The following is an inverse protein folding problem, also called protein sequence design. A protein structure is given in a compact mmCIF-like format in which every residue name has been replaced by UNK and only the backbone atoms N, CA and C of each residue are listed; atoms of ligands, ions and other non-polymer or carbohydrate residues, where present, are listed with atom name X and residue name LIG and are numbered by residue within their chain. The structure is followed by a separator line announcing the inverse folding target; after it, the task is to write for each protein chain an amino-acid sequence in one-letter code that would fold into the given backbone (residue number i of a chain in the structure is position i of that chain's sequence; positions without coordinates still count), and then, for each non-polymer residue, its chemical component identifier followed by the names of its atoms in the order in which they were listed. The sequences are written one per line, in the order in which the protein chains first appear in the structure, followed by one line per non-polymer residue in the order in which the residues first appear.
data_IF_001134688358
#
_entry.id   IF_001134688358
#
_cell.length_a   1.000
_cell.length_b   1.000
_cell.length_c   1.000
_cell.angle_alpha   90.00
_cell.angle_beta   90.00
_cell.angle_gamma   90.00
#
_symmetry.space_group_name_H-M   'P 1'
#
loop_
_entity.id
_entity.type
_entity.pdbx_description
1 polymer ?
#
# COMPACT_ATOMS: atom_id res chain seq x y z
N UNK A 1 -22.60 9.04 9.79
CA UNK A 1 -24.24 9.16 8.78
C UNK A 1 -23.45 10.70 7.91
N UNK A 2 -23.89 10.37 6.83
CA UNK A 2 -22.96 11.24 5.77
C UNK A 2 -24.75 11.64 5.22
N UNK A 3 -24.98 12.88 5.94
CA UNK A 3 -26.32 13.15 5.96
C UNK A 3 -26.63 15.00 5.47
N UNK A 4 -25.11 14.96 4.87
CA UNK A 4 -24.78 16.74 4.55
C UNK A 4 -24.04 16.76 3.59
N UNK A 5 -24.59 17.32 2.49
CA UNK A 5 -23.12 17.70 1.33
C UNK A 5 -21.81 18.20 1.68
N UNK A 6 -21.17 17.08 1.30
CA UNK A 6 -19.54 16.96 1.47
C UNK A 6 -19.61 16.40 2.82
N UNK A 7 -20.26 16.09 3.45
CA UNK A 7 -19.84 14.87 4.40
C UNK A 7 -19.53 13.42 3.96
N UNK A 8 -18.70 12.73 4.34
CA UNK A 8 -18.35 11.36 3.81
C UNK A 8 -19.34 10.51 4.50
N UNK A 9 -19.87 9.48 3.97
CA UNK A 9 -20.42 8.23 4.42
C UNK A 9 -19.14 7.69 4.58
N UNK A 10 -19.33 6.47 5.75
CA UNK A 10 -17.83 6.34 5.82
C UNK A 10 -18.25 4.70 6.82
N UNK A 11 -18.20 3.79 6.51
CA UNK A 11 -17.75 2.55 6.63
C UNK A 11 -16.23 2.44 7.25
N UNK A 12 -16.13 1.38 8.46
CA UNK A 12 -14.88 1.53 9.18
C UNK A 12 -14.92 -0.15 9.44
N UNK A 13 -13.51 -0.32 9.43
CA UNK A 13 -13.24 -2.04 9.91
C UNK A 13 -13.13 -2.11 11.82
N UNK A 14 -13.32 -3.38 12.04
CA UNK A 14 -12.69 -3.12 13.71
C UNK A 14 -11.07 -2.87 13.30
N UNK A 15 -10.73 -2.61 14.51
CA UNK A 15 -9.06 -2.29 15.05
C UNK A 15 -8.75 -3.71 14.57
N UNK A 16 -7.58 -3.45 13.75
CA UNK A 16 -6.56 -4.85 13.27
C UNK A 16 -5.04 -4.71 13.94
N UNK A 17 -4.78 -5.94 14.39
CA UNK A 17 -3.62 -5.78 14.91
C UNK A 17 -2.19 -5.36 14.15
N UNK A 18 -1.73 -6.24 13.74
CA UNK A 18 -0.84 -5.96 12.28
C UNK A 18 -1.11 -6.60 11.28
N UNK A 19 -0.52 -6.50 9.72
CA UNK A 19 -0.75 -7.06 8.44
C UNK A 19 0.80 -7.43 7.69
N UNK A 20 0.77 -8.78 7.26
CA UNK A 20 2.23 -9.23 6.67
C UNK A 20 2.24 -8.50 5.41
N UNK A 21 3.42 -8.36 4.88
CA UNK A 21 4.02 -7.92 3.26
C UNK A 21 3.14 -8.06 2.25
N UNK A 22 2.35 -9.11 2.28
CA UNK A 22 1.16 -9.66 1.42
C UNK A 22 -0.42 -9.61 1.61
N UNK A 23 -0.64 -8.74 2.90
CA UNK A 23 -1.78 -8.50 2.58
C UNK A 23 -2.71 -7.98 2.14
N UNK A 24 -4.10 -8.61 1.39
CA UNK A 24 -4.75 -7.96 0.61
C UNK A 24 -6.51 -7.68 0.84
N UNK A 25 -6.83 -6.44 0.75
CA UNK A 25 -7.85 -6.68 0.40
C UNK A 25 -8.84 -6.55 -0.03
N UNK A 26 -9.79 -7.71 -0.61
CA UNK A 26 -10.54 -7.99 -1.55
C UNK A 26 -12.12 -7.43 -1.51
N UNK A 27 -13.00 -7.22 -2.42
CA UNK A 27 -14.35 -6.56 -2.27
C UNK A 27 -15.07 -6.85 -3.54
N UNK A 28 -16.00 -7.06 -3.72
CA UNK A 28 -16.95 -5.98 -4.69
C UNK A 28 -17.87 -4.63 -4.83
N UNK A 29 -17.21 -4.22 -6.03
CA UNK A 29 -18.37 -2.97 -5.68
C UNK A 29 -18.83 -2.34 -7.09
N UNK A 30 -19.68 -1.95 -6.83
CA UNK A 30 -20.79 -1.63 -8.03
C UNK A 30 -21.03 0.45 -8.03
N UNK A 31 -20.87 1.26 -8.99
CA UNK A 31 -20.74 2.70 -8.90
C UNK A 31 -21.34 2.69 -10.01
N UNK A 32 -22.39 3.49 -9.77
CA UNK A 32 -23.27 4.81 -10.96
C UNK A 32 -23.67 5.80 -10.58
N UNK A 33 -23.77 6.70 -11.77
CA UNK A 33 -23.96 7.88 -11.47
C UNK A 33 -22.85 8.85 -11.95
N UNK A 34 -23.35 9.56 -12.42
CA UNK A 34 -22.23 11.18 -12.92
C UNK A 34 -21.72 11.84 -11.87
N UNK A 35 -22.32 11.56 -11.00
CA UNK A 35 -21.42 12.37 -9.59
C UNK A 35 -20.86 12.05 -8.59
N UNK A 36 -21.19 10.96 -8.44
CA UNK A 36 -20.84 9.95 -7.19
C UNK A 36 -18.81 10.91 -6.58
N UNK A 37 -18.61 11.32 -5.82
CA UNK A 37 -18.03 11.87 -5.28
C UNK A 37 -17.00 11.10 -4.64
N UNK A 38 -16.06 10.45 -5.42
CA UNK A 38 -14.75 9.17 -4.96
C UNK A 38 -15.04 8.76 -3.43
N UNK A 39 -14.92 7.46 -3.98
CA UNK A 39 -15.38 6.42 -3.57
C UNK A 39 -13.61 6.35 -2.77
N UNK A 40 -12.86 6.61 -1.43
CA UNK A 40 -11.92 6.70 -1.17
C UNK A 40 -11.41 5.48 -0.04
N UNK A 41 -10.87 4.34 -0.42
CA UNK A 41 -10.35 3.87 0.63
C UNK A 41 -9.04 3.97 1.58
N UNK A 42 -9.06 3.99 2.44
CA UNK A 42 -8.09 4.49 3.49
C UNK A 42 -7.69 3.72 4.50
N UNK A 43 -6.20 3.58 4.79
CA UNK A 43 -5.97 3.17 6.20
C UNK A 43 -5.82 4.20 6.82
N UNK A 44 -5.51 3.56 8.05
CA UNK A 44 -5.90 4.50 9.31
C UNK A 44 -5.19 4.10 10.22
N UNK A 45 -4.08 4.84 10.98
CA UNK A 45 -2.91 4.81 12.44
C UNK A 45 -2.85 5.42 13.03
N UNK A 46 -2.52 4.90 14.30
CA UNK A 46 -2.50 6.14 15.15
C UNK A 46 -3.66 6.64 15.45
N UNK A 47 -4.73 5.96 15.95
CA UNK A 47 -5.91 6.06 16.21
C UNK A 47 -6.70 7.15 15.38
N UNK A 48 -6.50 6.87 14.22
CA UNK A 48 -6.98 7.68 13.17
C UNK A 48 -6.08 9.01 12.68
N UNK A 49 -5.24 9.05 13.01
CA UNK A 49 -4.79 10.41 13.20
C UNK A 49 -4.25 10.15 11.60
N UNK A 50 -3.20 9.26 11.59
CA UNK A 50 -2.48 8.92 10.12
C UNK A 50 -3.45 8.40 9.54
N UNK A 51 -3.21 8.76 8.32
CA UNK A 51 -4.14 8.47 6.95
C UNK A 51 -3.47 8.33 5.49
N UNK A 52 -3.36 7.42 5.30
CA UNK A 52 -3.30 6.95 3.93
C UNK A 52 -4.12 6.62 2.84
N UNK A 53 -3.96 7.17 1.82
CA UNK A 53 -5.06 6.42 0.68
C UNK A 53 -4.66 5.57 -0.48
N UNK A 54 -5.48 4.17 0.52
CA UNK A 54 -5.14 3.19 -0.46
C UNK A 54 -5.54 3.44 -2.21
N UNK A 55 -6.84 3.41 -2.61
CA UNK A 55 -7.31 3.38 -3.88
C UNK A 55 -8.28 5.01 -4.15
N UNK A 56 -8.56 5.50 -4.83
CA UNK A 56 -9.37 6.49 -5.54
C UNK A 56 -10.17 5.47 -6.54
N UNK A 57 -11.65 5.52 -6.43
CA UNK A 57 -12.22 5.69 -7.41
C UNK A 57 -12.96 6.59 -7.86
N UNK A 58 -12.17 7.25 -8.98
CA UNK A 58 -12.98 8.32 -10.18
C UNK A 58 -13.80 8.12 -10.83
N UNK A 59 -14.71 9.22 -11.21
CA UNK A 59 -15.73 9.24 -12.48
C UNK A 59 -15.84 8.49 -13.15
N UNK A 60 -16.26 6.82 -13.25
CA UNK A 60 -16.41 6.64 -14.25
C UNK A 60 -17.78 5.28 -13.44
N UNK A 61 -18.39 5.30 -14.35
CA UNK A 61 -19.69 4.71 -13.83
C UNK A 61 -19.43 2.75 -14.37
N UNK A 62 -19.39 2.47 -12.90
CA UNK A 62 -18.60 0.60 -12.54
C UNK A 62 -20.59 0.37 -13.19
N UNK A 63 -20.76 0.17 -14.61
CA UNK A 63 -22.44 -0.34 -14.50
C UNK A 63 -22.77 -1.75 -14.37
N UNK A 64 -20.94 -2.36 -13.85
CA UNK A 64 -21.33 -3.99 -13.70
C UNK A 64 -20.65 -4.31 -12.36
N UNK A 65 -20.93 -4.87 -11.87
CA UNK A 65 -20.18 -5.17 -10.29
C UNK A 65 -18.86 -5.81 -10.74
N UNK A 66 -18.21 -5.36 -9.92
CA UNK A 66 -16.44 -5.50 -10.16
C UNK A 66 -15.70 -5.67 -9.14
N UNK A 67 -14.60 -6.62 -8.93
CA UNK A 67 -14.27 -7.64 -7.93
C UNK A 67 -12.78 -6.64 -8.30
N UNK A 68 -12.80 -5.50 -6.85
CA UNK A 68 -11.13 -5.24 -6.61
C UNK A 68 -10.41 -5.55 -5.18
N UNK A 69 -9.28 -6.04 -5.74
CA UNK A 69 -8.25 -6.11 -5.25
C UNK A 69 -6.76 -5.25 -4.67
N UNK A 70 -6.55 -4.33 -3.37
CA UNK A 70 -6.34 -3.51 -3.11
C UNK A 70 -4.73 -4.81 -2.00
N UNK A 71 -3.87 -4.13 -2.57
CA UNK A 71 -2.65 -4.74 -1.72
C UNK A 71 -2.35 -3.50 -0.21
N UNK A 72 -2.40 -4.05 0.73
CA UNK A 72 -2.36 -3.18 1.54
C UNK A 72 -0.99 -3.31 2.17
N UNK A 73 -0.18 -3.98 2.12
CA UNK A 73 1.02 -4.68 2.67
C UNK A 73 1.49 -4.47 3.84
N UNK A 74 3.10 -4.57 4.51
CA UNK A 74 3.06 -4.63 5.87
C UNK A 74 2.48 -3.45 6.63
N UNK A 75 1.92 -3.37 7.32
CA UNK A 75 1.63 -2.67 8.81
C UNK A 75 1.61 -3.83 10.01
N UNK A 76 2.93 -2.48 10.63
CA UNK A 76 3.30 -3.29 12.24
C UNK A 76 2.95 -2.84 13.59
N UNK A 77 1.50 -2.04 13.36
CA UNK A 77 1.02 -1.15 14.09
C UNK A 77 -0.60 -1.40 14.08
N UNK A 78 -1.62 -1.25 15.06
CA UNK A 78 -2.97 -1.67 14.92
C UNK A 78 -3.36 -0.48 13.90
N UNK A 79 -4.59 -0.99 13.16
CA UNK A 79 -5.35 -0.35 12.01
C UNK A 79 -6.20 -0.69 12.06
N UNK A 80 -6.96 0.34 11.45
CA UNK A 80 -8.64 0.27 10.29
C UNK A 80 -8.31 0.34 9.07
N UNK A 81 -9.17 -0.03 8.12
CA UNK A 81 -9.52 0.35 7.06
C UNK A 81 -10.98 1.01 6.90
N UNK A 82 -10.98 2.24 6.32
CA UNK A 82 -12.07 3.08 5.85
C UNK A 82 -12.23 3.00 4.26
N UNK A 83 -13.37 3.05 4.17
CA UNK A 83 -14.16 3.55 3.05
C UNK A 83 -15.57 4.56 3.36
N UNK A 84 -14.42 5.72 2.54
CA UNK A 84 -15.42 6.82 2.52
C UNK A 84 -15.97 7.17 1.45
N UNK A 85 -16.94 7.63 1.15
CA UNK A 85 -17.82 7.71 -0.12
C UNK A 85 -18.43 9.79 0.34
N UNK A 86 -18.11 10.24 -0.91
CA UNK A 86 -18.47 11.73 -0.37
C UNK A 86 -19.91 12.29 -1.05
N UNK A 87 -21.14 12.45 -0.89
CA UNK A 87 -22.45 12.95 -1.45
C UNK A 87 -21.90 14.34 -2.47
N UNK A 88 -22.25 14.16 -3.61
CA UNK A 88 -22.23 14.78 -4.58
C UNK A 88 -23.61 15.50 -4.60
N UNK A 89 -23.58 16.42 -5.45
CA UNK A 89 -24.83 17.13 -6.07
C UNK A 89 -25.78 16.63 -6.93
N UNK A 90 -25.07 15.56 -7.38
CA UNK A 90 -26.21 14.49 -8.60
C UNK A 90 -26.25 13.27 -8.26
N UNK A 91 -27.41 12.27 -9.23
CA UNK A 91 -27.97 11.29 -8.46
C UNK A 91 -26.58 10.05 -8.37
N UNK A 92 -26.56 9.16 -7.78
CA UNK A 92 -25.24 7.86 -8.04
C UNK A 92 -25.64 7.09 -6.45
N UNK A 93 -25.38 5.64 -6.87
CA UNK A 93 -24.73 4.66 -5.78
C UNK A 93 -23.62 4.28 -5.74
N UNK A 94 -22.94 3.51 -4.70
CA UNK A 94 -21.92 2.78 -4.32
C UNK A 94 -22.98 1.75 -3.40
N UNK A 95 -22.42 0.19 -4.06
CA UNK A 95 -22.83 -0.58 -3.30
C UNK A 95 -21.32 -1.24 -3.06
N UNK A 96 -21.27 -1.88 -2.00
CA UNK A 96 -19.72 -2.27 -1.64
C UNK A 96 -20.20 -4.24 -1.13
N UNK A 97 -19.88 -5.35 -1.65
CA UNK A 97 -19.95 -6.78 -0.87
C UNK A 97 -19.10 -7.62 -0.87
N UNK A 98 -19.47 -8.20 -0.17
CA UNK A 98 -18.05 -9.16 -0.11
C UNK A 98 -17.05 -9.06 0.20
N UNK A 99 -16.65 -7.91 1.41
CA UNK A 99 -15.44 -7.88 1.69
C UNK A 99 -14.65 -8.77 2.95
N UNK A 100 -13.40 -9.18 2.05
CA UNK A 100 -12.48 -9.97 3.03
C UNK A 100 -11.25 -9.48 2.56
N UNK A 101 -10.59 -9.92 3.94
CA UNK A 101 -9.19 -9.40 4.07
C UNK A 101 -7.89 -10.49 4.13
N UNK A 102 -7.27 -11.20 3.34
CA UNK A 102 -7.05 -12.29 2.80
C UNK A 102 -4.90 -11.72 2.79
N UNK A 103 -3.95 -13.29 3.45
CA UNK A 103 -2.95 -12.86 3.24
C UNK A 103 -2.31 -11.75 4.08
N UNK A 104 -2.90 -11.66 5.22
CA UNK A 104 -2.37 -10.43 6.30
C UNK A 104 -1.36 -11.42 7.88
N UNK A 105 -1.84 -12.82 7.33
CA UNK A 105 -0.97 -13.11 8.28
C UNK A 105 0.85 -13.40 8.04
N UNK A 106 1.58 -12.80 9.32
CA UNK A 106 2.96 -13.01 8.97
C UNK A 106 3.61 -14.28 9.51
N UNK A 107 4.62 -14.94 7.98
CA UNK A 107 4.88 -16.33 7.75
C UNK A 107 4.83 -17.10 8.97
N UNK A 108 4.59 -18.41 9.12
CA UNK A 108 5.15 -18.97 10.25
C UNK A 108 6.10 -19.26 10.71
N UNK A 109 6.21 -19.38 12.22
CA UNK A 109 8.02 -19.60 12.84
C UNK A 109 7.69 -21.23 12.19
N UNK A 110 8.87 -21.68 11.60
CA UNK A 110 9.82 -22.90 11.43
C UNK A 110 10.78 -23.58 12.07
N UNK A 111 10.60 -24.69 12.32
CA UNK A 111 12.16 -24.94 12.84
C UNK A 111 13.64 -24.78 11.93
N UNK A 112 15.12 -24.27 12.31
CA UNK A 112 15.99 -24.41 11.54
C UNK A 112 16.07 -25.42 10.62
N UNK A 113 15.44 -26.71 10.93
CA UNK A 113 15.60 -27.89 9.89
C UNK A 113 14.69 -27.72 8.68
N UNK A 114 13.31 -26.94 9.10
CA UNK A 114 12.41 -26.84 7.89
C UNK A 114 12.82 -25.47 6.71
N UNK A 115 13.53 -24.66 6.78
CA UNK A 115 14.46 -23.62 6.42
C UNK A 115 15.24 -23.57 5.38
N UNK A 116 14.97 -24.48 4.27
CA UNK A 116 16.64 -24.89 3.52
C UNK A 116 17.24 -23.40 3.13
N UNK A 117 18.55 -23.40 3.44
CA UNK A 117 19.36 -22.28 3.27
C UNK A 117 19.59 -22.03 1.68
N UNK A 118 19.57 -22.48 1.45
CA UNK A 118 19.73 -22.42 -0.33
C UNK A 118 19.32 -21.53 -1.05
N UNK A 119 17.72 -21.21 -1.04
CA UNK A 119 17.03 -20.24 -1.65
C UNK A 119 16.17 -19.39 -0.02
N UNK A 120 15.81 -19.88 0.43
CA UNK A 120 15.44 -19.31 1.97
C UNK A 120 16.44 -18.14 3.01
N UNK A 121 15.90 -17.81 3.56
CA UNK A 121 16.32 -16.93 4.72
C UNK A 121 15.40 -17.04 5.99
N UNK A 122 16.36 -17.10 6.90
CA UNK A 122 15.93 -17.99 8.84
C UNK A 122 15.56 -16.27 9.27
N UNK A 123 14.52 -15.55 9.28
CA UNK A 123 14.69 -14.71 10.63
C UNK A 123 14.54 -14.90 11.76
N UNK A 124 14.79 -13.75 12.25
CA UNK A 124 15.39 -13.81 13.75
C UNK A 124 13.85 -14.05 14.60
N UNK A 125 12.82 -14.59 14.41
CA UNK A 125 11.58 -14.66 15.03
C UNK A 125 11.82 -15.83 14.83
N UNK A 126 11.97 -16.49 13.59
CA UNK A 126 11.74 -18.08 13.14
C UNK A 126 11.28 -18.53 12.25
N UNK A 127 10.76 -17.32 11.21
CA UNK A 127 10.08 -17.02 10.13
C UNK A 127 11.17 -17.77 9.20
N UNK A 128 10.83 -18.33 8.30
CA UNK A 128 11.41 -18.46 7.04
C UNK A 128 10.80 -18.40 5.38
N UNK A 129 11.60 -17.34 5.12
CA UNK A 129 10.89 -16.13 3.43
C UNK A 129 11.84 -16.65 2.57
N UNK A 130 11.46 -16.57 1.53
CA UNK A 130 12.59 -16.84 -0.03
C UNK A 130 13.89 -15.43 0.19
N UNK A 131 15.04 -16.14 -0.10
CA UNK A 131 15.74 -15.02 -0.45
C UNK A 131 15.45 -13.97 -1.73
N UNK A 132 14.61 -13.96 -2.50
CA UNK A 132 14.15 -12.52 -3.17
C UNK A 132 13.70 -11.41 -2.67
N UNK A 133 13.55 -11.99 -1.15
CA UNK A 133 12.39 -11.38 -0.01
C UNK A 133 13.55 -10.53 0.97
N UNK A 134 14.99 -10.68 0.63
CA UNK A 134 15.83 -9.61 1.34
C UNK A 134 16.46 -8.38 1.13
N UNK A 135 16.21 -7.44 1.60
CA UNK A 135 16.79 -5.68 1.14
C UNK A 135 15.88 -5.44 -0.22
N UNK A 136 14.68 -5.75 -0.08
CA UNK A 136 13.90 -5.23 -1.14
C UNK A 136 12.97 -3.89 -0.66
N UNK A 137 13.37 -3.58 0.69
CA UNK A 137 12.39 -2.65 1.22
C UNK A 137 11.09 -2.66 2.31
N UNK A 138 10.91 -4.50 1.82
CA UNK A 138 9.39 -4.80 2.99
C UNK A 138 10.03 -5.75 3.92
N UNK A 139 9.22 -5.58 4.81
CA UNK A 139 9.37 -6.26 6.11
C UNK A 139 8.71 -7.45 5.81
N UNK A 140 8.96 -8.67 5.53
CA UNK A 140 8.48 -10.05 4.88
C UNK A 140 8.43 -10.72 6.42
N UNK A 141 9.52 -10.51 7.11
CA UNK A 141 9.92 -11.41 8.10
C UNK A 141 8.97 -11.26 9.56
N UNK A 142 8.43 -9.95 9.38
CA UNK A 142 7.92 -9.69 10.90
C UNK A 142 8.22 -8.82 11.79
N UNK A 143 9.91 -8.86 12.07
CA UNK A 143 10.60 -8.58 12.73
C UNK A 143 11.71 -8.01 12.42
N UNK A 144 11.26 -7.41 10.90
CA UNK A 144 12.40 -6.65 10.41
C UNK A 144 13.95 -6.99 9.84
N UNK A 145 14.00 -8.37 10.21
CA UNK A 145 15.62 -8.92 10.12
C UNK A 145 15.85 -9.68 9.20
N UNK A 146 14.91 -8.96 7.81
CA UNK A 146 15.39 -9.54 6.19
C UNK A 146 15.74 -8.43 5.92
N UNK A 147 15.21 -7.01 6.29
CA UNK A 147 15.85 -5.45 5.98
C UNK A 147 16.74 -5.06 7.42
N UNK A 148 17.47 -6.04 7.90
CA UNK A 148 19.00 -5.02 8.72
C UNK A 148 19.68 -4.51 8.03
N UNK A 149 20.22 -3.41 8.68
CA UNK A 149 21.50 -2.75 8.13
C UNK A 149 22.67 -3.74 7.84
N UNK A 150 22.96 -4.34 8.52
CA UNK A 150 24.21 -5.42 8.36
C UNK A 150 23.58 -6.60 7.40
N UNK A 151 22.68 -7.00 7.48
CA UNK A 151 22.57 -8.21 6.29
C UNK A 151 22.39 -7.28 4.87
N UNK A 152 21.47 -5.82 4.64
CA UNK A 152 21.59 -5.11 3.53
C UNK A 152 22.92 -4.38 3.17
N UNK A 153 24.07 -4.27 4.11
CA UNK A 153 25.18 -3.79 3.52
C UNK A 153 26.06 -3.69 2.33
N UNK A 154 25.40 -5.30 1.53
CA UNK A 154 26.19 -5.04 0.53
C UNK A 154 25.10 -5.47 -0.94
N UNK A 155 24.03 -4.65 -0.64
CA UNK A 155 22.40 -4.62 -0.94
C UNK A 155 22.85 -3.28 -1.73
N UNK A 156 22.91 -2.92 -3.06
CA UNK A 156 22.93 -1.52 -3.49
C UNK A 156 21.53 -1.30 -3.97
N UNK A 157 20.45 -0.78 -3.11
CA UNK A 157 19.54 -0.24 -2.69
C UNK A 157 19.57 1.29 -3.56
N UNK A 158 18.40 1.18 -4.80
CA UNK A 158 18.20 2.57 -5.16
C UNK A 158 17.01 3.14 -4.69
N UNK A 159 17.18 3.86 -3.89
CA UNK A 159 15.85 4.73 -3.44
C UNK A 159 15.80 6.08 -4.45
N UNK A 160 16.44 5.89 -5.01
CA UNK A 160 15.98 7.42 -5.87
C UNK A 160 16.20 8.85 -5.22
N UNK A 161 16.13 8.88 -4.23
CA UNK A 161 16.57 9.82 -3.34
C UNK A 161 17.64 11.05 -3.37
N UNK A 162 18.68 10.27 -3.61
CA UNK A 162 20.05 10.96 -3.90
C UNK A 162 20.67 11.01 -5.62
N UNK A 163 20.34 9.70 -6.34
CA UNK A 163 20.76 9.77 -7.83
C UNK A 163 19.82 8.55 -8.43
N UNK A 164 20.23 8.21 -9.65
CA UNK A 164 19.44 7.53 -10.48
C UNK A 164 20.32 6.08 -10.49
N UNK A 165 21.21 5.78 -9.37
CA UNK A 165 22.21 4.93 -9.37
C UNK A 165 22.69 4.77 -10.30
N UNK A 166 22.88 2.99 -11.21
CA UNK A 166 23.42 2.49 -12.21
C UNK A 166 22.38 3.05 -13.40
N UNK A 167 21.24 3.47 -13.11
CA UNK A 167 20.33 3.83 -14.33
C UNK A 167 20.82 4.43 -14.91
N UNK A 168 20.31 4.20 -16.47
CA UNK A 168 21.16 5.23 -17.67
C UNK A 168 19.57 5.83 -17.91
N UNK A 169 19.74 6.94 -18.66
CA UNK A 169 18.53 7.90 -19.54
C UNK A 169 18.92 6.88 -20.87
N UNK A 170 17.90 6.59 -21.56
CA UNK A 170 18.26 6.24 -22.96
C UNK A 170 17.97 7.77 -23.89
N UNK A 171 18.95 7.66 -24.44
CA UNK A 171 19.20 8.74 -25.26
C UNK A 171 18.80 9.00 -26.71
N UNK A 172 17.57 7.85 -26.69
CA UNK A 172 16.99 7.87 -28.20
C UNK A 172 15.98 8.63 -28.18
N UNK A 173 15.06 8.51 -27.25
CA UNK A 173 14.25 9.55 -26.68
C UNK A 173 14.21 10.79 -26.04
N UNK A 174 12.94 11.15 -26.28
CA UNK A 174 12.84 12.84 -25.94
C UNK A 174 12.25 11.99 -24.85
N UNK A 175 11.78 11.26 -23.35
CA UNK A 175 11.90 10.93 -22.29
C UNK A 175 13.21 10.84 -21.59
N UNK A 176 13.02 12.33 -20.50
CA UNK A 176 14.50 11.97 -19.95
C UNK A 176 13.79 12.22 -18.17
N UNK A 177 14.64 11.45 -17.55
CA UNK A 177 13.71 11.06 -15.73
C UNK A 177 14.92 12.83 -15.41
N UNK A 178 13.60 13.19 -14.63
CA UNK A 178 14.42 14.40 -13.81
C UNK A 178 14.25 14.01 -12.18
N UNK A 179 15.44 14.30 -11.51
CA UNK A 179 14.81 14.19 -9.66
C UNK A 179 14.33 15.69 -9.52
N UNK A 180 13.59 15.14 -8.97
CA UNK A 180 12.95 17.13 -8.39
C UNK A 180 12.52 16.62 -6.46
N UNK A 181 13.45 17.51 -6.41
CA UNK A 181 12.96 17.68 -4.44
C UNK A 181 11.48 18.58 -4.52
N UNK A 182 10.16 18.23 -3.69
CA UNK A 182 9.17 18.87 -3.52
C UNK A 182 9.49 20.23 -2.92
N UNK A 183 9.00 21.44 -2.96
CA UNK A 183 9.67 22.73 -1.83
C UNK A 183 9.27 22.29 -0.26
N UNK A 184 8.18 21.01 0.26
CA UNK A 184 8.24 21.28 1.67
C UNK A 184 8.65 19.75 1.91
N UNK A 185 9.78 19.75 2.93
CA UNK A 185 9.81 18.97 3.99
C UNK A 185 9.17 18.67 5.29
N UNK A 186 7.83 17.85 5.03
CA UNK A 186 6.90 18.01 6.10
C UNK A 186 6.93 16.35 5.82
N UNK A 187 6.78 16.00 7.33
CA UNK A 187 6.72 14.06 7.98
C UNK A 187 5.74 13.49 7.11
N UNK A 188 5.00 14.10 6.42
CA UNK A 188 3.96 13.38 5.55
C UNK A 188 3.87 13.11 3.70
N UNK A 189 4.94 14.03 2.96
CA UNK A 189 5.46 13.97 1.95
C UNK A 189 6.56 13.55 1.55
N UNK A 190 6.63 12.24 1.53
CA UNK A 190 7.33 11.10 0.99
C UNK A 190 8.70 11.72 -0.10
N UNK A 191 9.65 11.96 0.05
CA UNK A 191 10.95 12.26 -0.25
C UNK A 191 10.59 12.07 -2.18
N UNK A 192 10.97 13.25 -2.40
CA UNK A 192 11.42 13.23 -4.45
C UNK A 192 9.85 12.83 -4.86
N UNK A 193 9.17 13.46 -5.77
CA UNK A 193 8.55 13.05 -6.35
C UNK A 193 8.97 12.70 -8.24
N UNK A 194 8.70 11.66 -8.76
CA UNK A 194 9.10 11.06 -9.99
C UNK A 194 8.30 12.41 -10.94
N UNK A 195 8.96 13.18 -11.40
CA UNK A 195 8.07 14.06 -13.02
C UNK A 195 8.62 13.15 -14.41
N UNK A 196 8.02 12.82 -14.76
CA UNK A 196 7.75 12.73 -16.24
C UNK A 196 7.88 14.16 -16.97
N UNK A 197 9.09 14.52 -17.44
CA UNK A 197 8.99 15.66 -18.25
C UNK A 197 8.70 15.31 -19.66
N UNK A 198 8.16 15.93 -20.32
CA UNK A 198 7.91 15.78 -22.05
C UNK A 198 9.09 17.03 -22.71
#
# INVERSE_FOLDING_TARGET
NGTTLNSPARLITPVLSQASSTCLLEFWIYITGISVNQLNVMLLTGNQIERATLQRFHYQSMMNWTKVNIEIGRVDVPFQIAFDSKRSTSFGWVAIDDTKISRCHLPPIVSASQCPVADRFQCARGSCIPKAHICDMTDDCGDHSDESSRLCASYQTCTFDISFCDWKHDNSTQFKWALHQGPSPSDETGVCRFLFDY
#
